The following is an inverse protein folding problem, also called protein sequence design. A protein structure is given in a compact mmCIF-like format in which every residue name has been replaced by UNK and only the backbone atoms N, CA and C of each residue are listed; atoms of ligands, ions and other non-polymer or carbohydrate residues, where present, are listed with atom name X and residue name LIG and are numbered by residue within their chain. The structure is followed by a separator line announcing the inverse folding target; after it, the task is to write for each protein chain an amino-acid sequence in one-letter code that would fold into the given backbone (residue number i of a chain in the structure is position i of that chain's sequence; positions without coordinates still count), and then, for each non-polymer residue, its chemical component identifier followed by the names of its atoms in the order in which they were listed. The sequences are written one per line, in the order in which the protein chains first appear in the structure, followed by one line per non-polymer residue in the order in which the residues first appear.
data_IF_788340912542
#
_entry.id   IF_788340912542
#
_cell.length_a   1.000
_cell.length_b   1.000
_cell.length_c   1.000
_cell.angle_alpha   90.00
_cell.angle_beta   90.00
_cell.angle_gamma   90.00
#
_symmetry.space_group_name_H-M   'P 1'
#
loop_
_entity.id
_entity.type
_entity.pdbx_description
1 polymer ?
#
# COMPACT_ATOMS: atom_id res chain seq x y z
N UNK A 1 6.93 -47.50 -24.99
CA UNK A 1 5.53 -47.74 -24.55
C UNK A 1 5.92 -45.64 -24.08
N UNK A 2 4.79 -45.05 -25.51
CA UNK A 2 4.64 -44.06 -26.44
C UNK A 2 4.14 -42.73 -24.88
N UNK A 3 4.66 -41.54 -25.50
CA UNK A 3 3.88 -40.34 -24.51
C UNK A 3 4.28 -39.56 -26.12
N UNK A 4 3.05 -39.07 -26.27
CA UNK A 4 2.75 -37.96 -28.00
C UNK A 4 3.35 -37.13 -27.52
N UNK A 5 4.21 -35.95 -28.24
CA UNK A 5 4.40 -35.03 -28.89
C UNK A 5 3.80 -34.15 -28.85
N UNK A 6 2.99 -33.04 -28.31
CA UNK A 6 2.49 -31.72 -29.05
C UNK A 6 3.23 -30.30 -29.28
N UNK A 7 3.10 -30.03 -30.79
CA UNK A 7 3.74 -29.06 -31.64
C UNK A 7 2.99 -27.69 -31.15
N UNK A 8 3.73 -26.57 -30.99
CA UNK A 8 3.46 -25.24 -31.74
C UNK A 8 2.32 -24.72 -30.63
N UNK A 9 3.49 -23.23 -30.39
CA UNK A 9 2.44 -22.08 -30.21
C UNK A 9 3.70 -20.97 -30.36
N UNK A 10 4.05 -20.89 -31.42
CA UNK A 10 5.49 -19.74 -31.69
C UNK A 10 4.99 -18.49 -31.70
N UNK A 11 5.16 -17.41 -30.52
CA UNK A 11 5.36 -15.89 -30.27
C UNK A 11 6.24 -15.75 -29.61
N UNK A 12 7.14 -15.40 -30.22
CA UNK A 12 8.40 -14.67 -29.84
C UNK A 12 8.28 -13.56 -29.35
N UNK A 13 8.11 -13.21 -28.08
CA UNK A 13 8.69 -11.77 -27.48
C UNK A 13 10.16 -11.48 -26.77
N UNK A 14 11.03 -10.67 -27.05
CA UNK A 14 11.92 -10.86 -26.39
C UNK A 14 11.42 -10.30 -25.16
N UNK A 15 12.69 -11.14 -24.00
CA UNK A 15 12.68 -10.01 -22.84
C UNK A 15 12.87 -8.85 -22.77
N UNK A 16 11.97 -8.29 -21.97
CA UNK A 16 12.58 -6.81 -21.71
C UNK A 16 13.55 -6.73 -21.31
N UNK A 17 14.69 -6.21 -21.52
CA UNK A 17 16.29 -5.88 -20.86
C UNK A 17 15.78 -5.01 -19.76
N UNK A 18 15.86 -5.15 -17.84
CA UNK A 18 16.21 -4.32 -17.28
C UNK A 18 17.94 -4.11 -17.46
N UNK A 19 18.39 -3.44 -18.20
CA UNK A 19 19.94 -3.35 -18.47
C UNK A 19 20.37 -2.53 -17.18
N UNK A 20 20.87 -3.61 -15.95
CA UNK A 20 21.43 -2.56 -14.79
C UNK A 20 22.54 -1.31 -15.35
N UNK A 21 22.18 0.03 -14.84
CA UNK A 21 23.20 0.48 -14.64
C UNK A 21 24.52 0.45 -14.01
N UNK A 22 25.29 0.14 -14.92
CA UNK A 22 26.75 0.34 -14.27
C UNK A 22 27.17 1.83 -14.26
N UNK A 23 27.06 2.64 -13.34
CA UNK A 23 28.07 3.42 -12.54
C UNK A 23 29.68 3.65 -12.52
N UNK A 24 29.81 3.40 -14.05
CA UNK A 24 31.47 3.64 -13.96
C UNK A 24 31.65 4.81 -13.56
N UNK A 25 32.60 4.98 -12.97
CA UNK A 25 33.87 5.71 -12.66
C UNK A 25 34.64 6.58 -13.79
N UNK A 26 34.35 7.73 -14.29
CA UNK A 26 35.54 8.46 -14.85
C UNK A 26 35.09 9.93 -15.26
N UNK A 27 35.70 10.81 -14.65
CA UNK A 27 36.54 11.96 -14.50
C UNK A 27 35.74 12.97 -15.74
N UNK A 28 35.15 14.18 -15.34
CA UNK A 28 35.71 15.53 -15.68
C UNK A 28 35.25 16.94 -14.62
N UNK A 29 36.11 17.02 -13.76
CA UNK A 29 36.00 18.83 -13.70
C UNK A 29 34.90 19.81 -12.85
N UNK A 30 35.06 20.00 -11.76
CA UNK A 30 35.26 21.37 -11.37
C UNK A 30 33.82 22.12 -11.06
N UNK A 31 33.76 21.88 -10.15
CA UNK A 31 33.64 23.35 -9.13
C UNK A 31 33.03 22.90 -7.72
N UNK A 32 34.03 23.26 -6.42
CA UNK A 32 33.25 23.65 -5.08
C UNK A 32 32.46 23.76 -4.77
N UNK A 33 31.44 22.64 -4.15
CA UNK A 33 30.48 23.38 -2.87
C UNK A 33 30.79 22.43 -1.82
N UNK A 34 30.22 22.80 -0.79
CA UNK A 34 30.50 21.85 0.51
C UNK A 34 30.41 21.17 1.17
N UNK A 35 31.08 19.96 1.57
CA UNK A 35 30.44 19.04 2.41
C UNK A 35 30.20 19.02 3.89
N UNK A 36 28.96 19.40 3.63
CA UNK A 36 27.97 19.14 4.79
C UNK A 36 27.10 18.03 5.27
N UNK A 37 27.38 17.51 5.65
CA UNK A 37 26.39 15.80 5.78
C UNK A 37 25.30 16.28 6.65
N UNK A 38 24.06 16.06 5.51
CA UNK A 38 22.65 16.93 5.82
C UNK A 38 21.98 17.06 4.53
N UNK A 39 21.32 15.99 4.33
CA UNK A 39 20.12 15.55 3.66
C UNK A 39 19.94 14.27 3.79
N UNK A 40 18.86 13.54 4.84
CA UNK A 40 18.64 12.66 5.10
C UNK A 40 17.26 12.12 3.86
N UNK A 41 17.51 12.31 2.92
CA UNK A 41 16.55 11.81 1.84
C UNK A 41 16.48 10.26 1.72
N UNK A 42 15.12 10.06 2.61
CA UNK A 42 14.95 8.68 2.21
C UNK A 42 14.96 7.79 0.74
N UNK A 43 15.35 7.41 0.66
CA UNK A 43 15.17 6.88 -0.66
C UNK A 43 14.14 5.97 -0.25
N UNK A 44 12.66 6.15 -0.40
CA UNK A 44 11.74 5.35 -0.50
C UNK A 44 11.15 5.11 -2.12
N UNK A 45 10.19 4.41 -2.04
CA UNK A 45 9.87 3.63 -3.34
C UNK A 45 8.63 4.38 -3.62
N UNK A 46 8.32 4.85 -4.96
CA UNK A 46 6.59 4.43 -4.91
C UNK A 46 6.01 3.31 -4.38
N UNK A 47 4.96 3.70 -3.68
CA UNK A 47 3.93 2.64 -2.92
C UNK A 47 3.30 1.73 -4.02
N UNK A 48 3.00 1.98 -5.02
CA UNK A 48 2.49 1.12 -6.51
C UNK A 48 3.21 0.33 -6.99
N UNK A 49 4.03 0.81 -7.74
CA UNK A 49 5.04 -0.03 -8.48
C UNK A 49 6.35 -0.32 -8.34
N UNK A 50 6.74 0.03 -6.89
CA UNK A 50 7.85 0.03 -6.21
C UNK A 50 9.23 0.36 -6.84
N UNK A 51 9.12 1.49 -7.82
CA UNK A 51 10.15 1.81 -9.25
C UNK A 51 10.38 3.02 -7.51
N UNK A 52 12.19 3.73 -7.89
CA UNK A 52 12.56 4.84 -7.27
C UNK A 52 11.52 5.95 -8.36
N UNK A 53 13.05 6.84 -8.10
CA UNK A 53 12.16 8.34 -8.74
C UNK A 53 11.84 9.51 -8.02
N UNK A 54 10.98 10.92 -8.88
CA UNK A 54 10.63 11.54 -8.34
C UNK A 54 8.82 11.38 -7.67
N UNK A 55 8.88 11.59 -6.42
CA UNK A 55 7.63 10.87 -5.99
C UNK A 55 6.99 12.20 -4.63
N UNK A 56 5.67 12.02 -4.49
CA UNK A 56 5.16 12.68 -3.22
C UNK A 56 5.55 11.54 -2.34
N UNK A 57 5.46 12.18 -1.24
CA UNK A 57 5.49 11.80 0.26
C UNK A 57 3.95 12.33 1.08
N UNK A 58 2.95 11.17 1.40
CA UNK A 58 1.84 11.49 1.67
C UNK A 58 2.39 12.07 3.36
N UNK A 59 2.07 13.13 3.64
CA UNK A 59 2.05 13.45 5.61
C UNK A 59 1.28 13.36 6.16
N UNK A 60 0.15 12.33 5.39
CA UNK A 60 -0.84 11.50 6.66
C UNK A 60 -0.04 10.22 7.22
N UNK A 61 -0.77 9.63 8.06
CA UNK A 61 -0.03 8.19 8.63
C UNK A 61 0.22 7.05 7.49
N UNK A 62 0.00 7.21 6.71
CA UNK A 62 0.41 6.26 5.84
C UNK A 62 1.60 5.89 5.24
N UNK A 63 2.12 7.25 5.41
CA UNK A 63 3.75 7.67 4.94
C UNK A 63 3.92 7.26 3.35
N UNK A 64 3.35 6.83 2.93
CA UNK A 64 3.32 6.54 1.34
C UNK A 64 3.53 7.24 0.29
N UNK A 65 4.69 7.18 -0.28
CA UNK A 65 4.79 7.80 -1.24
C UNK A 65 4.83 7.37 -2.95
N UNK A 66 4.28 8.21 -3.48
CA UNK A 66 3.54 7.84 -5.06
C UNK A 66 4.52 8.77 -6.45
N UNK A 67 4.10 8.21 -7.22
CA UNK A 67 4.95 9.40 -8.32
C UNK A 67 3.89 9.95 -8.87
N UNK A 68 4.34 11.62 -8.69
CA UNK A 68 3.31 12.40 -8.76
C UNK A 68 2.17 12.85 -10.01
N UNK A 69 3.13 12.84 -11.35
CA UNK A 69 3.22 13.30 -12.46
C UNK A 69 2.78 12.02 -13.63
N UNK A 70 1.84 12.02 -14.64
CA UNK A 70 2.24 10.85 -15.71
C UNK A 70 3.62 11.20 -16.29
N UNK A 71 4.74 12.26 -16.40
CA UNK A 71 6.12 12.34 -16.70
C UNK A 71 7.10 11.11 -15.85
N UNK A 72 6.90 10.77 -15.26
CA UNK A 72 7.45 9.80 -14.19
C UNK A 72 6.58 8.39 -15.20
N UNK A 73 6.26 8.14 -15.63
CA UNK A 73 5.62 7.04 -16.27
C UNK A 73 6.78 6.39 -17.10
N UNK A 74 7.57 5.57 -17.21
CA UNK A 74 8.34 5.27 -18.03
C UNK A 74 7.25 3.61 -18.65
N UNK A 75 8.56 2.98 -19.68
CA UNK A 75 7.91 1.75 -20.59
C UNK A 75 7.80 0.74 -19.31
N UNK A 76 8.64 0.92 -18.70
CA UNK A 76 8.98 -0.21 -17.30
C UNK A 76 8.38 -0.32 -15.91
N UNK A 77 7.99 1.34 -15.58
CA UNK A 77 7.43 1.31 -14.47
C UNK A 77 5.95 1.52 -14.47
N UNK A 78 5.28 1.51 -15.59
CA UNK A 78 3.88 1.44 -15.72
C UNK A 78 2.98 1.62 -14.93
N UNK A 79 3.06 2.89 -14.22
CA UNK A 79 2.98 2.85 -12.96
C UNK A 79 1.46 4.41 -13.08
N UNK A 80 0.78 3.51 -12.41
CA UNK A 80 -0.75 5.03 -11.90
C UNK A 80 -0.19 6.11 -10.81
N UNK A 81 0.37 7.15 -11.35
CA UNK A 81 0.81 8.21 -10.73
C UNK A 81 -0.41 8.65 -10.15
N UNK A 82 -0.51 9.95 -9.78
CA UNK A 82 -1.81 10.89 -8.61
C UNK A 82 -2.51 11.16 -9.80
N UNK A 83 -1.74 11.63 -11.30
CA UNK A 83 -2.72 12.39 -12.22
C UNK A 83 -2.30 14.21 -11.96
N UNK A 84 -1.13 14.36 -11.37
CA UNK A 84 -1.16 15.49 -10.79
C UNK A 84 -0.51 16.63 -11.80
N UNK A 85 -0.93 18.03 -12.04
CA UNK A 85 -0.05 18.81 -13.06
C UNK A 85 1.22 19.01 -12.77
N UNK A 86 2.13 19.53 -14.06
CA UNK A 86 3.34 20.00 -13.09
C UNK A 86 3.23 20.98 -12.23
N UNK A 87 2.27 22.22 -12.65
CA UNK A 87 2.10 23.53 -11.64
C UNK A 87 1.62 23.02 -10.01
N UNK A 88 1.00 21.71 -10.09
CA UNK A 88 0.57 21.19 -8.67
C UNK A 88 1.67 20.70 -8.00
N UNK A 89 2.24 19.42 -8.93
CA UNK A 89 3.54 18.68 -8.10
C UNK A 89 4.69 19.81 -8.36
N UNK A 90 5.53 20.97 -8.45
CA UNK A 90 6.14 22.14 -8.26
C UNK A 90 5.72 22.98 -6.97
N UNK A 91 4.35 22.85 -6.78
CA UNK A 91 3.83 23.18 -4.97
C UNK A 91 4.32 22.63 -4.36
N UNK A 92 4.05 21.14 -4.31
CA UNK A 92 3.93 20.44 -3.41
C UNK A 92 5.51 20.31 -3.24
N UNK A 93 6.61 20.26 -3.90
CA UNK A 93 8.14 20.12 -4.26
C UNK A 93 9.00 21.31 -3.64
N UNK A 94 8.30 22.41 -3.52
CA UNK A 94 9.06 23.70 -3.78
C UNK A 94 8.62 24.04 -2.09
N UNK A 95 7.92 23.43 -1.60
CA UNK A 95 7.42 23.59 -0.06
C UNK A 95 8.87 23.08 0.96
N UNK A 96 9.46 23.86 1.52
CA UNK A 96 10.52 24.16 2.06
C UNK A 96 9.93 23.74 4.01
N UNK A 97 9.66 22.48 3.90
CA UNK A 97 9.27 21.38 5.21
C UNK A 97 7.94 22.61 5.94
N UNK A 98 7.74 23.99 5.84
CA UNK A 98 7.31 24.76 7.20
C UNK A 98 6.38 25.58 6.04
N UNK A 99 5.73 24.95 4.59
CA UNK A 99 4.72 26.36 4.42
C UNK A 99 4.29 24.97 3.53
N UNK A 100 2.55 24.79 3.20
CA UNK A 100 1.42 24.84 2.78
C UNK A 100 1.46 24.79 1.07
N UNK A 101 1.04 23.78 0.26
CA UNK A 101 0.10 22.50 0.93
C UNK A 101 1.25 21.22 1.30
N UNK A 102 0.86 20.56 2.16
CA UNK A 102 1.00 19.11 2.35
C UNK A 102 0.63 17.94 1.38
N UNK A 103 0.78 17.01 1.57
CA UNK A 103 0.42 15.91 0.56
C UNK A 103 -0.37 15.25 0.96
N UNK A 104 -1.52 14.99 1.24
CA UNK A 104 -2.16 13.93 2.08
C UNK A 104 -3.27 12.85 1.15
N UNK A 105 -2.89 12.13 0.90
CA UNK A 105 -3.31 10.90 0.11
C UNK A 105 -5.34 10.76 0.57
N UNK A 106 -5.93 9.90 -0.78
CA UNK A 106 -7.13 9.90 -0.43
C UNK A 106 -7.75 8.94 1.46
N UNK A 107 -6.51 8.13 1.40
CA UNK A 107 -6.65 7.39 2.59
C UNK A 107 -6.73 7.47 3.52
N UNK A 108 -5.86 8.91 3.73
CA UNK A 108 -5.50 9.84 5.05
C UNK A 108 -6.55 10.79 5.46
N UNK A 109 -6.40 11.22 3.94
CA UNK A 109 -8.15 12.39 3.86
C UNK A 109 -9.29 11.90 4.24
N UNK A 110 -9.67 10.72 4.16
CA UNK A 110 -11.09 10.05 4.54
C UNK A 110 -10.82 9.26 5.73
N UNK A 111 -9.74 9.13 6.37
CA UNK A 111 -9.69 7.98 7.52
C UNK A 111 -9.67 6.88 7.34
N UNK A 112 -9.54 6.27 6.27
CA UNK A 112 -9.99 5.11 5.41
C UNK A 112 -8.45 4.36 5.20
N UNK A 113 -7.91 3.39 5.85
CA UNK A 113 -6.74 2.54 5.26
C UNK A 113 -6.99 0.93 5.42
N UNK A 114 -6.05 0.54 4.92
CA UNK A 114 -6.21 -0.94 4.17
C UNK A 114 -5.50 -1.69 4.99
N UNK A 115 -6.26 -2.82 5.91
CA UNK A 115 -5.36 -3.43 6.74
C UNK A 115 -3.90 -4.49 6.15
N UNK A 116 -2.68 -4.06 6.55
CA UNK A 116 -1.95 -4.93 5.80
C UNK A 116 -1.79 -6.36 5.47
N UNK A 117 -2.42 -6.79 6.25
CA UNK A 117 -2.13 -7.89 6.17
C UNK A 117 -3.29 -8.71 5.50
N UNK A 118 -4.55 -8.06 5.28
CA UNK A 118 -5.95 -8.80 4.18
C UNK A 118 -5.73 -7.57 3.14
N UNK A 119 -5.38 -6.17 2.76
CA UNK A 119 -5.93 -5.67 1.81
C UNK A 119 -6.94 -5.17 2.16
N UNK A 120 -8.21 -5.56 2.98
CA UNK A 120 -9.55 -4.94 3.21
C UNK A 120 -9.30 -3.67 3.60
N UNK A 121 -10.27 -2.98 3.28
CA UNK A 121 -10.41 -1.00 4.06
C UNK A 121 -10.77 -1.08 5.28
N UNK A 122 -10.52 -0.37 6.40
CA UNK A 122 -11.70 0.45 7.61
C UNK A 122 -11.53 1.25 8.29
N UNK A 123 -12.05 2.19 8.69
CA UNK A 123 -12.03 3.12 8.96
C UNK A 123 -10.97 2.79 10.59
N UNK A 124 -9.94 3.83 10.13
CA UNK A 124 -8.90 4.22 11.04
C UNK A 124 -9.41 5.46 12.22
N UNK A 125 -10.53 6.05 11.69
CA UNK A 125 -11.59 7.56 12.38
C UNK A 125 -11.59 6.73 14.06
N UNK A 126 -10.88 7.40 14.99
CA UNK A 126 -11.07 7.10 16.31
C UNK A 126 -12.42 7.48 17.11
N UNK A 127 -12.86 8.25 16.05
CA UNK A 127 -14.11 9.02 16.58
C UNK A 127 -15.41 8.31 16.34
N UNK A 128 -15.23 7.72 15.84
CA UNK A 128 -16.23 7.36 14.41
C UNK A 128 -16.40 5.52 14.84
N UNK A 129 -15.47 4.97 15.51
CA UNK A 129 -15.73 3.17 15.91
C UNK A 129 -14.25 2.87 14.78
N UNK A 130 -13.23 2.98 14.98
CA UNK A 130 -11.74 2.64 14.48
C UNK A 130 -12.22 1.01 14.00
N UNK A 131 -11.95 0.92 13.06
CA UNK A 131 -11.67 -1.21 12.54
C UNK A 131 -10.06 -1.14 12.18
N UNK A 132 -9.52 -0.16 11.88
CA UNK A 132 -7.74 -0.58 11.52
C UNK A 132 -7.12 0.33 12.79
N UNK A 133 -6.11 -0.03 13.10
CA UNK A 133 -5.09 0.42 13.52
C UNK A 133 -3.76 0.45 13.93
N UNK A 134 -2.95 1.73 13.96
CA UNK A 134 -1.62 2.01 13.13
C UNK A 134 -0.81 1.06 14.45
N UNK A 135 0.39 1.03 13.47
CA UNK A 135 1.62 0.36 14.21
C UNK A 135 2.30 1.36 14.81
N UNK A 136 2.85 1.38 16.44
CA UNK A 136 3.24 2.49 17.59
C UNK A 136 4.33 2.96 16.95
N UNK A 137 5.30 2.36 15.42
CA UNK A 137 6.43 2.91 15.32
C UNK A 137 5.76 3.99 14.47
N UNK A 138 6.23 4.99 15.07
CA UNK A 138 5.96 6.58 13.87
C UNK A 138 6.34 6.81 12.40
N UNK A 139 7.43 5.34 12.14
CA UNK A 139 8.24 5.44 11.12
C UNK A 139 7.63 4.36 9.89
N UNK A 140 6.27 3.11 10.48
CA UNK A 140 6.13 2.74 9.68
C UNK A 140 5.05 2.37 9.36
N UNK A 141 4.05 3.73 9.48
CA UNK A 141 2.66 4.02 8.52
C UNK A 141 1.90 2.97 8.31
N UNK A 142 2.24 1.72 8.70
CA UNK A 142 0.97 0.20 8.27
C UNK A 142 -0.03 0.18 9.49
N UNK A 143 -1.28 -0.37 8.70
CA UNK A 143 -2.24 -0.67 9.57
C UNK A 143 -2.72 -1.58 9.84
N UNK A 144 -4.12 -2.47 10.48
CA UNK A 144 -4.27 -3.77 10.73
C UNK A 144 -5.69 -3.61 11.42
N UNK A 145 -6.17 -4.65 11.00
CA UNK A 145 -7.55 -5.07 12.04
C UNK A 145 -6.63 -6.03 13.15
N UNK A 146 -7.74 -5.69 14.36
CA UNK A 146 -7.55 -6.65 15.63
C UNK A 146 -7.23 -7.81 15.48
N UNK A 147 -8.33 -8.48 14.74
CA UNK A 147 -8.43 -9.49 14.08
C UNK A 147 -7.09 -10.53 13.73
N UNK A 148 -6.59 -9.58 12.37
CA UNK A 148 -5.99 -9.88 11.34
C UNK A 148 -4.36 -10.02 12.23
N UNK A 149 -4.01 -8.94 13.42
CA UNK A 149 -3.23 -8.45 13.73
C UNK A 149 -2.89 -10.01 15.00
N UNK A 150 -4.00 -10.29 15.28
CA UNK A 150 -4.22 -11.30 16.56
C UNK A 150 -3.54 -12.52 15.95
N UNK A 151 -4.08 -13.08 14.73
CA UNK A 151 -3.65 -14.04 13.89
C UNK A 151 -2.24 -14.01 13.63
N UNK A 152 -1.65 -13.34 13.12
CA UNK A 152 -0.51 -12.83 12.56
C UNK A 152 0.52 -12.96 13.78
N UNK A 153 0.57 -12.35 15.37
CA UNK A 153 1.53 -12.32 16.15
C UNK A 153 1.18 -13.96 17.18
N UNK A 154 0.09 -14.36 17.17
CA UNK A 154 -0.49 -15.73 17.64
C UNK A 154 -1.05 -16.74 17.06
N UNK A 155 -0.47 -17.21 16.35
CA UNK A 155 -0.56 -18.13 15.13
C UNK A 155 -1.04 -19.25 15.89
N UNK A 156 -0.30 -19.63 17.13
CA UNK A 156 -1.58 -20.85 18.01
C UNK A 156 -2.23 -19.78 18.91
N UNK A 157 -3.46 -20.17 18.78
CA UNK A 157 -4.52 -19.27 19.74
C UNK A 157 -4.46 -19.46 21.24
N UNK A 158 -3.67 -20.49 21.96
CA UNK A 158 -3.42 -20.52 22.74
C UNK A 158 -2.97 -19.58 23.89
N UNK A 159 -1.80 -19.08 22.39
CA UNK A 159 -0.37 -18.13 23.40
C UNK A 159 -1.67 -16.14 23.14
N UNK A 160 -2.45 -16.25 22.41
CA UNK A 160 -3.03 -14.97 22.42
C UNK A 160 -3.44 -14.90 23.78
N UNK A 161 -3.52 -13.27 24.07
CA UNK A 161 -3.70 -13.25 25.65
C UNK A 161 -5.69 -12.53 25.40
N UNK A 162 -5.92 -12.76 26.58
CA UNK A 162 -7.77 -13.00 26.52
C UNK A 162 -7.92 -11.26 26.01
N UNK A 163 -8.68 -11.08 25.38
CA UNK A 163 -9.57 -9.92 25.00
C UNK A 163 -8.29 -9.29 24.16
N UNK A 164 -7.72 -9.89 22.93
CA UNK A 164 -6.36 -8.85 22.59
C UNK A 164 -7.13 -7.84 21.35
N UNK A 165 -8.00 -8.17 20.88
CA UNK A 165 -8.33 -7.78 19.87
C UNK A 165 -9.12 -6.21 20.55
N UNK A 166 -9.93 -6.61 21.91
CA UNK A 166 -10.53 -5.24 22.28
C UNK A 166 -9.77 -4.29 22.64
N UNK A 167 -8.82 -4.63 23.24
CA UNK A 167 -7.39 -4.21 23.82
C UNK A 167 -7.04 -3.41 22.70
N UNK A 168 -6.66 -3.81 21.98
CA UNK A 168 -6.35 -3.07 20.34
C UNK A 168 -7.18 -1.89 20.48
N UNK A 169 -8.58 -2.20 20.00
CA UNK A 169 -9.78 -1.41 19.79
C UNK A 169 -9.88 -0.34 21.20
N UNK A 170 -9.42 -0.87 22.32
CA UNK A 170 -9.59 0.62 23.56
C UNK A 170 -8.30 1.37 23.20
N UNK A 171 -7.38 0.71 22.09
CA UNK A 171 -5.81 1.97 22.12
C UNK A 171 -4.53 1.52 22.83
N UNK A 172 -4.30 0.08 22.91
CA UNK A 172 -3.15 -0.71 23.11
C UNK A 172 -2.44 -0.60 22.32
N UNK A 173 -1.37 -0.04 22.39
CA UNK A 173 -0.38 0.40 21.44
C UNK A 173 0.63 -1.29 21.14
N UNK A 174 0.92 -1.21 19.78
CA UNK A 174 1.72 -2.47 19.43
C UNK A 174 2.24 -2.28 18.37
N UNK A 175 3.69 -2.89 18.89
CA UNK A 175 4.56 -3.35 17.15
C UNK A 175 3.79 -4.18 16.10
N UNK A 176 3.68 -3.89 14.78
CA UNK A 176 3.42 -5.01 13.83
C UNK A 176 4.29 -5.60 13.33
N UNK A 177 3.70 -7.22 12.87
CA UNK A 177 4.58 -8.06 12.34
C UNK A 177 5.82 -7.33 11.15
N UNK A 178 5.75 -6.66 10.79
CA UNK A 178 7.05 -6.09 9.95
C UNK A 178 8.16 -5.92 10.92
N UNK A 179 7.94 -5.48 12.19
CA UNK A 179 9.29 -4.96 13.21
C UNK A 179 10.25 -6.56 13.07
N UNK A 180 9.88 -7.96 12.80
CA UNK A 180 10.75 -9.44 13.56
C UNK A 180 10.47 -10.08 12.09
N UNK A 181 11.75 -10.58 12.18
CA UNK A 181 12.06 -11.69 11.08
C UNK A 181 10.94 -12.80 11.63
N UNK A 182 9.97 -13.34 10.01
CA UNK A 182 9.03 -14.49 10.33
C UNK A 182 9.40 -15.04 11.03
N UNK A 183 10.83 -16.06 10.58
CA UNK A 183 11.66 -17.00 11.21
C UNK A 183 12.15 -17.36 12.24
N UNK A 184 12.69 -16.34 12.78
CA UNK A 184 14.00 -16.58 13.96
C UNK A 184 13.13 -15.41 14.88
N UNK A 185 12.20 -14.84 14.61
CA UNK A 185 11.13 -13.94 15.74
C UNK A 185 12.21 -12.58 15.99
N UNK A 186 13.56 -12.31 15.65
CA UNK A 186 14.57 -11.13 15.92
C UNK A 186 14.33 -10.09 15.34
N UNK A 187 14.51 -8.90 16.13
CA UNK A 187 14.51 -8.07 15.37
C UNK A 187 15.79 -7.47 14.66
N UNK A 188 15.51 -6.44 13.66
CA UNK A 188 16.73 -5.77 13.05
C UNK A 188 17.83 -5.33 13.28
N UNK A 189 19.02 -5.65 13.23
CA UNK A 189 20.27 -5.16 13.31
C UNK A 189 21.01 -4.38 11.78
N UNK A 190 20.81 -3.19 11.59
CA UNK A 190 21.41 -2.32 10.50
C UNK A 190 23.07 -2.27 10.16
N UNK A 191 23.65 -2.65 11.42
CA UNK A 191 25.20 -3.02 11.78
C UNK A 191 25.54 -4.36 11.44
N UNK A 192 24.71 -5.26 10.75
CA UNK A 192 25.10 -6.27 10.44
C UNK A 192 24.53 -7.18 9.80
N UNK A 193 25.08 -7.26 8.36
CA UNK A 193 24.62 -7.59 6.72
C UNK A 193 23.71 -8.66 7.46
N UNK A 194 23.97 -9.41 8.29
CA UNK A 194 23.10 -10.67 8.40
C UNK A 194 21.63 -10.85 8.84
N UNK A 195 22.23 -9.78 9.83
CA UNK A 195 20.59 -9.36 10.25
C UNK A 195 19.90 -8.31 9.91
N UNK A 196 20.21 -7.38 8.79
CA UNK A 196 19.58 -6.51 7.77
C UNK A 196 18.02 -7.18 7.35
N UNK A 197 16.49 -6.59 7.27
CA UNK A 197 16.01 -7.24 7.01
C UNK A 197 15.27 -7.11 5.37
N UNK A 198 15.03 -8.28 5.08
CA UNK A 198 13.98 -8.15 4.03
C UNK A 198 12.87 -8.54 3.65
N UNK A 199 12.16 -7.28 3.60
CA UNK A 199 10.92 -6.68 3.54
C UNK A 199 10.35 -7.04 2.20
N UNK A 200 9.07 -7.41 2.59
CA UNK A 200 8.17 -7.91 1.27
C UNK A 200 7.17 -6.20 1.54
N UNK A 201 7.21 -6.12 0.06
CA UNK A 201 6.06 -5.20 -0.32
C UNK A 201 4.39 -5.13 -0.22
N UNK A 202 4.37 -6.27 -0.33
CA UNK A 202 2.94 -6.93 -0.75
C UNK A 202 2.54 -7.86 0.72
N UNK A 203 2.76 -7.82 1.74
CA UNK A 203 2.43 -8.16 2.81
C UNK A 203 3.51 -8.09 4.04
N UNK A 204 2.58 -8.13 5.45
CA UNK A 204 3.91 -8.55 6.77
C UNK A 204 4.91 -8.65 6.84
N UNK A 205 5.13 -10.01 5.84
CA UNK A 205 6.17 -11.21 5.83
C UNK A 205 7.80 -10.39 6.08
N UNK A 206 8.83 -10.46 6.67
CA UNK A 206 10.09 -9.84 6.95
C UNK A 206 10.98 -11.26 6.88
N UNK A 207 12.19 -11.29 6.68
CA UNK A 207 13.32 -11.74 6.73
C UNK A 207 14.40 -11.35 7.18
N UNK A 208 15.66 -12.13 7.88
CA UNK A 208 16.86 -11.83 8.41
C UNK A 208 17.14 -11.76 6.98
N UNK A 209 18.65 -11.41 6.27
CA UNK A 209 19.44 -12.09 5.44
C UNK A 209 19.90 -13.55 5.12
N UNK A 210 19.89 -13.68 6.37
CA UNK A 210 20.60 -14.96 6.89
C UNK A 210 19.30 -16.03 6.91
N UNK A 211 17.69 -15.54 7.13
CA UNK A 211 16.92 -16.13 7.15
C UNK A 211 15.71 -16.19 5.98
N UNK A 212 16.36 -15.70 4.86
CA UNK A 212 15.72 -15.51 3.62
C UNK A 212 15.79 -16.97 3.06
N UNK A 213 14.35 -17.27 2.48
CA UNK A 213 14.23 -18.64 1.84
C UNK A 213 15.33 -18.66 0.52
N UNK A 214 15.51 -20.08 0.05
CA UNK A 214 16.23 -19.73 -0.92
C UNK A 214 16.03 -20.07 -2.25
N UNK A 215 14.70 -20.25 -2.33
CA UNK A 215 13.63 -19.72 -3.30
C UNK A 215 13.54 -18.24 -3.53
N UNK A 216 13.74 -17.01 -3.02
CA UNK A 216 13.50 -16.09 -3.05
C UNK A 216 15.19 -15.11 -3.53
N UNK A 217 15.18 -15.40 -4.78
CA UNK A 217 16.62 -15.22 -5.24
C UNK A 217 16.80 -13.52 -6.15
N UNK A 218 17.90 -12.98 -6.31
CA UNK A 218 18.07 -11.49 -6.40
C UNK A 218 18.76 -11.33 -7.92
N UNK A 219 18.70 -12.77 -8.75
CA UNK A 219 18.90 -12.65 -10.02
C UNK A 219 17.90 -13.51 -10.67
N UNK A 220 17.30 -13.25 -11.55
CA UNK A 220 16.85 -13.89 -12.67
C UNK A 220 17.84 -14.74 -13.23
N UNK A 221 17.19 -16.53 -13.35
CA UNK A 221 17.58 -17.19 -14.71
C UNK A 221 16.54 -17.47 -15.64
N UNK A 222 16.33 -17.48 -16.46
CA UNK A 222 16.03 -17.32 -17.61
C UNK A 222 15.77 -18.87 -18.26
N UNK A 223 17.37 -19.29 -17.97
CA UNK A 223 17.86 -20.88 -18.74
C UNK A 223 16.59 -21.83 -17.74
N UNK A 224 16.74 -21.51 -16.47
CA UNK A 224 16.00 -22.46 -15.63
C UNK A 224 14.73 -21.69 -14.96
N UNK A 225 14.42 -20.69 -15.55
CA UNK A 225 12.93 -20.08 -15.48
C UNK A 225 13.06 -19.58 -13.92
N UNK A 226 13.73 -19.09 -13.48
CA UNK A 226 14.19 -18.50 -11.62
C UNK A 226 13.85 -17.08 -11.95
N UNK A 227 12.79 -16.63 -11.04
CA UNK A 227 12.53 -15.11 -11.68
C UNK A 227 12.91 -14.51 -9.96
N UNK A 228 13.71 -13.59 -10.67
CA UNK A 228 13.99 -12.13 -9.48
C UNK A 228 13.06 -12.07 -8.91
N UNK A 229 13.44 -11.96 -7.11
CA UNK A 229 12.07 -11.53 -6.38
C UNK A 229 12.95 -11.08 -5.24
N UNK A 230 14.31 -10.66 -4.79
CA UNK A 230 14.87 -9.65 -4.19
C UNK A 230 15.66 -8.57 -4.45
N UNK A 231 15.99 -7.65 -4.36
CA UNK A 231 16.92 -6.54 -4.64
C UNK A 231 17.40 -5.83 -3.51
N UNK A 232 18.61 -5.64 -3.46
CA UNK A 232 19.54 -5.26 -2.20
C UNK A 232 20.03 -3.97 -2.38
N UNK A 233 19.88 -2.70 -3.38
CA UNK A 233 20.60 -1.42 -3.54
C UNK A 233 19.06 -1.24 -3.89
N UNK A 234 17.65 -1.04 -3.53
CA UNK A 234 16.78 -0.57 -3.49
C UNK A 234 16.29 0.62 -2.50
N UNK A 235 16.29 0.12 -1.35
CA UNK A 235 16.25 0.53 0.04
C UNK A 235 17.52 0.97 0.82
N UNK A 236 17.66 1.96 1.29
CA UNK A 236 19.00 2.10 2.75
C UNK A 236 18.79 1.07 3.64
N UNK A 237 19.95 -0.23 3.79
CA UNK A 237 19.98 -0.72 4.87
C UNK A 237 18.88 -2.10 4.55
N UNK A 238 18.21 -2.00 3.98
CA UNK A 238 16.99 -3.13 3.43
C UNK A 238 17.02 -3.64 2.42
N UNK A 239 16.09 -5.04 2.36
CA UNK A 239 16.25 -5.98 0.86
C UNK A 239 14.92 -5.55 0.44
N UNK A 240 15.02 -5.65 -0.31
CA UNK A 240 13.01 -5.22 -1.04
C UNK A 240 12.87 -6.88 -1.54
N UNK A 241 12.10 -7.47 -1.42
CA UNK A 241 11.48 -8.74 -1.48
C UNK A 241 9.86 -8.42 -1.89
N UNK A 242 9.86 -9.32 -2.98
CA UNK A 242 8.44 -10.53 -2.86
C UNK A 242 8.44 -11.75 -2.37
N UNK A 243 7.57 -12.22 -1.51
CA UNK A 243 7.19 -13.01 -0.81
C UNK A 243 6.93 -14.13 -1.66
N UNK A 244 7.21 -15.50 -1.86
CA UNK A 244 6.47 -16.83 -2.31
C UNK A 244 5.00 -16.89 -2.22
N UNK A 245 4.41 -15.86 -1.11
CA UNK A 245 2.97 -15.65 -1.23
C UNK A 245 2.33 -14.98 -2.34
N UNK A 246 3.01 -14.13 -3.03
CA UNK A 246 2.72 -13.39 -4.10
C UNK A 246 3.33 -14.03 -5.51
N UNK A 247 2.15 -13.98 -6.34
CA UNK A 247 2.91 -14.29 -7.84
C UNK A 247 3.16 -13.26 -8.71
N UNK A 248 4.33 -13.42 -9.73
CA UNK A 248 5.14 -12.14 -10.09
C UNK A 248 4.44 -12.44 -11.66
N UNK A 249 3.96 -11.40 -11.47
CA UNK A 249 3.32 -11.05 -13.23
C UNK A 249 4.41 -11.23 -14.32
N UNK A 250 4.53 -12.16 -15.32
CA UNK A 250 5.48 -12.15 -16.34
C UNK A 250 6.11 -10.65 -17.17
N UNK A 251 4.83 -10.03 -17.38
CA UNK A 251 4.60 -9.06 -17.69
C UNK A 251 5.36 -7.73 -17.14
N UNK A 252 5.06 -7.55 -15.95
CA UNK A 252 5.46 -6.61 -15.23
C UNK A 252 7.18 -6.78 -14.20
N UNK A 253 7.52 -8.21 -14.41
CA UNK A 253 8.22 -8.72 -13.32
C UNK A 253 8.18 -8.25 -11.79
N UNK A 254 7.06 -8.10 -11.27
CA UNK A 254 6.66 -7.85 -10.27
C UNK A 254 5.01 -8.67 -9.66
N UNK A 255 4.84 -8.54 -8.75
CA UNK A 255 3.54 -8.86 -8.27
C UNK A 255 2.49 -7.71 -9.34
N UNK A 256 1.08 -8.12 -9.39
CA UNK A 256 0.16 -7.13 -9.93
C UNK A 256 0.61 -5.79 -8.86
N UNK A 257 0.07 -4.51 -9.26
CA UNK A 257 -0.05 -3.74 -8.60
C UNK A 257 -1.14 -3.02 -8.37
N UNK A 258 -2.53 -3.95 -7.68
CA UNK A 258 -3.72 -3.85 -7.26
C UNK A 258 -3.53 -3.37 -5.57
N UNK A 259 -2.32 -3.71 -5.17
CA UNK A 259 -2.80 -3.99 -3.35
C UNK A 259 -3.21 -2.57 -3.18
N UNK A 260 -3.10 -1.55 -3.44
CA UNK A 260 -3.86 -0.32 -2.67
C UNK A 260 -5.12 -0.02 -3.35
N UNK A 261 -5.52 0.29 -2.52
CA UNK A 261 -7.29 0.47 -2.51
C UNK A 261 -7.50 1.88 -1.54
N UNK A 262 -7.83 3.09 -2.35
CA UNK A 262 -8.50 3.96 -2.24
C UNK A 262 -9.56 4.31 -2.08
N UNK A 263 -10.43 5.23 -1.01
CA UNK A 263 -11.41 5.20 -0.85
C UNK A 263 -12.78 6.07 -1.77
N UNK A 264 -13.63 5.32 -2.28
CA UNK A 264 -14.37 5.74 -3.32
C UNK A 264 -15.12 6.81 -2.54
N UNK A 265 -15.00 8.27 -3.64
CA UNK A 265 -15.66 9.48 -2.83
C UNK A 265 -17.02 9.86 -3.75
N UNK A 266 -17.76 8.63 -3.80
CA UNK A 266 -19.00 8.61 -4.16
C UNK A 266 -19.98 7.87 -3.55
N UNK A 267 -19.65 7.43 -2.21
CA UNK A 267 -20.53 7.02 -1.15
C UNK A 267 -19.81 7.88 0.40
N UNK A 268 -19.01 8.39 0.22
CA UNK A 268 -18.97 8.79 1.77
C UNK A 268 -19.87 10.24 1.59
N UNK A 269 -20.40 11.30 0.88
CA UNK A 269 -21.49 12.07 0.99
C UNK A 269 -22.43 12.38 1.65
N UNK A 270 -23.43 10.62 1.74
CA UNK A 270 -24.39 10.38 2.33
C UNK A 270 -24.08 9.89 4.04
N UNK A 271 -23.30 9.72 4.71
CA UNK A 271 -22.76 9.82 5.96
C UNK A 271 -22.29 11.41 6.46
N UNK A 272 -23.14 12.63 6.12
CA UNK A 272 -22.53 13.25 6.87
C UNK A 272 -22.09 13.67 8.19
N UNK A 273 -21.07 14.33 8.99
CA UNK A 273 -20.97 14.72 9.74
C UNK A 273 -21.63 15.75 10.69
N UNK A 274 -21.97 14.88 12.02
CA UNK A 274 -23.01 15.34 13.15
C UNK A 274 -21.81 16.67 13.75
N UNK A 275 -22.09 17.72 13.33
CA UNK A 275 -21.18 19.13 13.89
C UNK A 275 -21.23 18.77 15.09
N UNK A 276 -20.10 19.27 15.76
CA UNK A 276 -19.37 20.31 16.97
C UNK A 276 -19.50 21.62 16.69
N UNK A 277 -19.60 22.56 17.49
CA UNK A 277 -18.90 23.65 17.02
C UNK A 277 -17.68 24.18 17.91
N UNK A 278 -17.07 24.77 17.33
CA UNK A 278 -15.58 25.81 17.48
C UNK A 278 -14.57 24.67 18.52
N UNK A 279 -13.43 25.13 18.07
CA UNK A 279 -12.41 25.68 18.35
C UNK A 279 -11.22 25.69 17.27
N UNK A 280 -10.35 26.70 16.89
CA UNK A 280 -9.12 27.33 16.36
C UNK A 280 -7.98 26.78 15.25
N UNK A 281 -8.56 27.05 14.22
CA UNK A 281 -7.16 27.53 13.07
C UNK A 281 -6.06 26.09 13.15
N UNK A 282 -6.61 25.20 12.07
CA UNK A 282 -5.97 23.92 11.61
C UNK A 282 -5.27 24.45 9.85
N UNK A 283 -4.14 24.02 9.40
CA UNK A 283 -3.23 24.32 8.23
C UNK A 283 -4.40 24.09 7.02
N UNK A 284 -4.25 24.81 5.92
CA UNK A 284 -5.28 24.61 4.79
C UNK A 284 -4.32 23.30 3.82
N UNK A 285 -5.01 22.18 3.92
CA UNK A 285 -5.22 21.13 2.93
C UNK A 285 -5.66 21.34 1.71
N UNK A 286 -4.63 21.57 0.57
CA UNK A 286 -5.47 21.52 -0.71
C UNK A 286 -5.94 20.24 -1.43
N UNK A 287 -7.06 20.05 -2.08
CA UNK A 287 -7.67 19.33 -2.29
C UNK A 287 -7.24 18.78 -3.85
N UNK A 288 -6.47 17.77 -4.79
CA UNK A 288 -6.63 17.92 -5.75
C UNK A 288 -7.77 17.68 -6.61
N UNK A 289 -8.21 18.62 -7.40
CA UNK A 289 -9.45 18.45 -7.98
C UNK A 289 -10.15 17.62 -8.62
N UNK A 290 -11.50 17.02 -8.50
CA UNK A 290 -11.53 15.49 -8.99
C UNK A 290 -11.84 15.74 -10.61
N UNK A 291 -11.12 16.18 -11.59
CA UNK A 291 -11.28 16.51 -13.02
C UNK A 291 -10.91 15.24 -13.28
N UNK A 292 -11.85 14.59 -14.31
CA UNK A 292 -12.35 13.20 -14.91
C UNK A 292 -11.11 12.22 -15.58
N UNK A 293 -11.05 11.21 -14.28
CA UNK A 293 -10.87 9.47 -14.62
C UNK A 293 -11.42 9.54 -15.60
N UNK A 294 -11.37 9.21 -17.14
CA UNK A 294 -12.33 9.12 -18.26
C UNK A 294 -11.83 7.26 -18.13
N UNK A 295 -13.17 6.53 -18.58
CA UNK A 295 -13.60 5.54 -18.91
C UNK A 295 -13.41 5.67 -20.02
N UNK A 296 -12.73 4.52 -20.81
CA UNK A 296 -13.70 4.42 -21.97
C UNK A 296 -14.21 3.78 -22.33
N UNK A 297 -15.11 4.44 -23.59
CA UNK A 297 -16.05 3.67 -24.33
C UNK A 297 -17.02 4.73 -25.40
N UNK A 298 -16.96 5.09 -26.51
CA UNK A 298 -17.42 5.44 -27.65
C UNK A 298 -19.11 5.68 -27.65
N UNK A 299 -18.88 6.99 -28.49
CA UNK A 299 -20.03 7.09 -29.28
C UNK A 299 -21.29 7.80 -28.43
N UNK A 300 -21.09 9.31 -28.75
CA UNK A 300 -22.21 10.16 -29.05
C UNK A 300 -23.42 10.79 -28.27
N UNK A 301 -23.91 11.72 -28.33
CA UNK A 301 -24.81 12.52 -27.26
C UNK A 301 -25.88 12.88 -27.66
N UNK A 302 -27.30 13.48 -27.42
CA UNK A 302 -28.28 14.65 -27.35
C UNK A 302 -29.26 14.86 -26.42
N UNK A 303 -28.81 15.84 -25.58
CA UNK A 303 -29.67 16.33 -24.85
C UNK A 303 -30.53 16.25 -23.89
N UNK A 304 -30.93 17.29 -22.80
CA UNK A 304 -31.84 17.00 -21.27
C UNK A 304 -32.94 18.25 -21.30
N UNK A 305 -33.58 17.92 -19.77
CA UNK A 305 -34.90 18.92 -19.55
C UNK A 305 -34.85 20.11 -19.12
N UNK A 306 -35.63 20.69 -18.22
CA UNK A 306 -36.40 20.40 -16.98
C UNK A 306 -37.37 21.33 -16.60
N UNK A 307 -38.00 20.34 -15.32
CA UNK A 307 -38.28 20.92 -14.33
C UNK A 307 -39.90 21.90 -13.54
N UNK A 308 -39.92 21.70 -12.39
CA UNK A 308 -40.84 20.98 -11.00
C UNK A 308 -41.51 21.87 -10.64
N UNK A 309 -42.89 21.36 -9.61
CA UNK A 309 -43.30 22.20 -7.89
C UNK A 309 -43.98 21.27 -6.97
N UNK A 310 -43.49 21.60 -6.11
CA UNK A 310 -44.93 21.94 -4.84
C UNK A 310 -45.89 20.69 -4.63
N UNK A 311 -46.61 20.27 -3.14
CA UNK A 311 -46.50 20.74 -1.73
C UNK A 311 -46.33 19.96 -0.93
N UNK A 312 -45.83 19.52 0.13
CA UNK A 312 -46.66 19.73 1.72
C UNK A 312 -47.52 19.03 2.10
N UNK A 313 -47.69 18.70 3.29
CA UNK A 313 -47.28 18.74 4.71
C UNK A 313 -48.00 17.37 5.23
N UNK A 314 -47.80 16.68 6.41
CA UNK A 314 -48.24 16.35 7.98
C UNK A 314 -47.25 15.59 8.24
N UNK A 315 -47.47 15.84 9.88
CA UNK A 315 -46.72 15.13 11.00
C UNK A 315 -47.50 13.94 11.23
N UNK A 316 -46.66 13.12 12.46
CA UNK A 316 -46.92 12.54 13.55
C UNK A 316 -46.48 11.37 14.35
N UNK A 317 -45.25 11.13 14.91
CA UNK A 317 -45.10 10.84 16.14
C UNK A 317 -45.57 9.09 16.16
N UNK A 318 -43.91 8.70 17.14
CA UNK A 318 -43.95 7.82 18.08
C UNK A 318 -43.89 6.54 17.33
N UNK A 319 -42.90 5.78 17.72
CA UNK A 319 -42.42 4.55 18.90
C UNK A 319 -41.09 4.22 18.73
N UNK A 320 -40.06 3.67 19.73
CA UNK A 320 -39.01 3.38 20.57
C UNK A 320 -38.97 1.99 19.77
N UNK A 321 -37.51 1.73 19.55
CA UNK A 321 -36.69 0.65 19.51
C UNK A 321 -35.93 0.55 18.65
N UNK A 322 -34.17 1.00 19.13
CA UNK A 322 -33.66 -0.70 19.78
C UNK A 322 -32.57 -1.33 19.03
N UNK A 323 -31.67 -0.93 19.46
CA UNK A 323 -30.10 -0.74 18.39
C UNK A 323 -29.85 -2.40 17.95
N UNK A 324 -29.61 -2.90 17.10
CA UNK A 324 -28.74 -4.28 16.73
C UNK A 324 -28.28 -4.01 15.25
N UNK A 325 -27.29 -3.44 14.96
CA UNK A 325 -26.89 -3.36 13.59
C UNK A 325 -25.57 -4.05 13.82
N UNK A 326 -25.35 -5.23 13.27
CA UNK A 326 -24.29 -6.72 13.03
C UNK A 326 -25.09 -6.82 11.60
N UNK A 327 -24.17 -6.35 10.64
CA UNK A 327 -23.93 -6.64 9.25
C UNK A 327 -24.21 -8.06 8.84
N UNK A 328 -24.79 -8.30 8.30
CA UNK A 328 -25.63 -9.82 7.59
C UNK A 328 -24.39 -10.84 7.26
N UNK A 329 -24.34 -11.65 7.31
CA UNK A 329 -24.04 -13.04 7.82
C UNK A 329 -23.56 -13.17 5.87
N UNK A 330 -24.59 -13.05 4.76
CA UNK A 330 -24.05 -12.73 3.42
C UNK A 330 -22.98 -12.40 2.62
N UNK A 331 -22.07 -11.99 3.50
CA UNK A 331 -20.59 -10.97 2.55
C UNK A 331 -19.07 -12.16 2.98
N UNK A 332 -19.98 -13.24 3.70
CA UNK A 332 -18.93 -14.03 3.58
C UNK A 332 -18.40 -15.34 2.50
N UNK A 333 -17.53 -15.23 1.60
CA UNK A 333 -17.93 -16.52 0.57
C UNK A 333 -16.34 -17.15 1.16
N UNK A 334 -16.83 -18.43 1.58
CA UNK A 334 -15.85 -18.90 2.28
C UNK A 334 -14.50 -18.94 2.11
N UNK A 335 -13.09 -18.98 2.44
CA UNK A 335 -12.03 -19.46 1.63
C UNK A 335 -12.07 -21.06 1.26
N UNK A 336 -11.51 -20.92 0.34
CA UNK A 336 -11.25 -22.34 -0.83
C UNK A 336 -10.64 -22.90 0.58
N UNK A 337 -11.12 -24.19 0.35
CA UNK A 337 -10.25 -25.04 1.05
C UNK A 337 -9.34 -25.67 0.01
N UNK A 338 -7.60 -25.18 0.36
CA UNK A 338 -6.46 -25.83 -0.18
C UNK A 338 -6.16 -26.94 0.55
N UNK A 339 -5.60 -27.77 0.04
CA UNK A 339 -5.31 -29.52 0.27
C UNK A 339 -4.22 -29.49 0.66
N UNK A 340 -3.95 -29.54 1.69
CA UNK A 340 -2.38 -30.73 2.15
C UNK A 340 -2.73 -32.03 2.81
N UNK A 341 -2.94 -32.85 2.48
CA UNK A 341 -2.77 -34.41 3.20
C UNK A 341 -1.39 -35.39 2.27
N UNK A 342 -0.79 -35.42 3.27
CA UNK A 342 -0.06 -36.85 2.81
C UNK A 342 0.60 -37.19 4.45
N UNK A 343 0.70 -38.70 4.01
CA UNK A 343 1.05 -39.51 5.32
C UNK A 343 2.15 -39.28 6.03
N UNK A 344 2.45 -39.96 7.57
CA UNK A 344 3.54 -40.85 8.08
C UNK A 344 2.79 -41.35 9.14
N UNK A 345 2.30 -42.26 9.55
CA UNK A 345 2.43 -43.23 10.73
C UNK A 345 0.74 -44.40 10.07
#
# INVERSE_FOLDING_TARGET
MDRPRRPGSDRRYPPLRFRKRKRSSSDSRSSKLNNKPGSDKWEDVCSICDDGGDFLCCEGRCLRSFHATEKHITEINQCTTLGLTEEQWKIFRQNDEKSEPLYICKNCKYNQHQCFSCGLLGSSDLSSGAEVFQCEDEKCGHFYHPKCLARLLYPDSSMQPLNFEEEVARGLKFLCPVHKCHVCKGGENKNDMENQFAVCRRCPTVYHRKCLPSDIVFEDDESNGIVQRAWDDVLRDQILIYCMKHEIDPELGTPARNHIIFPDCKNLLTRGPSKPKGQEDAPAVLDIPEEDMSPDHSSEPSQPPPQPAAETDQTDQDLSNGFNSFAPKALFPLPYPGSCGWLDD
#
